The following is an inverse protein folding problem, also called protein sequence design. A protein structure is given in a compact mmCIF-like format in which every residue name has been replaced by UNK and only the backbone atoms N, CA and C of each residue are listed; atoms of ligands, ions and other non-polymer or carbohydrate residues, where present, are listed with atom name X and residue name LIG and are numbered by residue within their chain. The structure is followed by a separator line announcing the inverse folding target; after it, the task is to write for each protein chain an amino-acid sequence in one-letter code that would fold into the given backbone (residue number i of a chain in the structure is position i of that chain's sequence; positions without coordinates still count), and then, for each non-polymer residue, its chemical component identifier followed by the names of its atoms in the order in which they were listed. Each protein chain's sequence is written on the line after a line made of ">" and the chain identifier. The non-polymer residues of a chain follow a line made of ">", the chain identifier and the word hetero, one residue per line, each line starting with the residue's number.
data_IF_501183395069
#
_entry.id   IF_501183395069
#
_cell.length_a   1.000
_cell.length_b   1.000
_cell.length_c   1.000
_cell.angle_alpha   90.00
_cell.angle_beta   90.00
_cell.angle_gamma   90.00
#
_symmetry.space_group_name_H-M   'P 1'
#
loop_
_entity.id
_entity.type
_entity.pdbx_description
1 polymer ?
#
# COMPACT_ATOMS: atom_id res chain seq x y z
N UNK A 1 -2.15 -13.92 32.29
CA UNK A 1 -3.75 -14.41 30.83
C UNK A 1 -2.60 -14.83 29.66
N UNK A 2 -2.55 -16.02 29.51
CA UNK A 2 -1.76 -16.63 28.62
C UNK A 2 -2.57 -16.46 26.77
N UNK A 3 -2.30 -15.70 25.86
CA UNK A 3 -2.86 -15.06 24.58
C UNK A 3 -2.51 -16.90 23.98
N UNK A 4 -3.54 -17.73 24.07
CA UNK A 4 -3.39 -19.12 23.43
C UNK A 4 -3.51 -18.84 21.90
N UNK A 5 -2.77 -18.85 21.27
CA UNK A 5 -2.39 -19.42 19.97
C UNK A 5 -4.24 -19.94 19.37
N UNK A 6 -4.70 -19.02 18.52
CA UNK A 6 -5.78 -19.43 17.60
C UNK A 6 -6.07 -21.04 17.27
N UNK A 7 -6.71 -21.78 17.27
CA UNK A 7 -6.88 -23.02 16.39
C UNK A 7 -7.20 -23.38 15.72
N UNK A 8 -6.60 -24.64 14.72
CA UNK A 8 -6.21 -24.41 13.52
C UNK A 8 -7.32 -24.07 12.46
N UNK A 9 -8.52 -24.07 13.14
CA UNK A 9 -9.54 -24.41 11.91
C UNK A 9 -10.07 -22.62 12.42
N UNK A 10 -9.13 -21.63 12.86
CA UNK A 10 -9.72 -20.35 12.57
C UNK A 10 -8.78 -18.85 12.18
N UNK A 11 -7.71 -19.96 11.26
CA UNK A 11 -6.64 -19.20 10.71
C UNK A 11 -6.30 -19.45 9.70
N UNK A 12 -6.52 -18.62 8.72
CA UNK A 12 -6.22 -18.98 6.97
C UNK A 12 -4.64 -18.31 6.48
N UNK A 13 -4.02 -19.43 6.18
CA UNK A 13 -2.30 -18.95 5.92
C UNK A 13 -2.38 -18.23 4.63
N UNK A 14 -1.53 -17.34 4.60
CA UNK A 14 -1.18 -16.37 3.85
C UNK A 14 0.17 -17.84 2.99
N UNK A 15 0.21 -17.36 1.64
CA UNK A 15 1.04 -18.09 0.80
C UNK A 15 2.85 -17.10 1.45
N UNK A 16 3.72 -18.12 1.64
CA UNK A 16 5.26 -17.83 2.02
C UNK A 16 6.34 -18.40 1.95
N UNK A 17 7.39 -17.98 1.64
CA UNK A 17 8.43 -18.51 1.53
C UNK A 17 8.69 -19.96 2.73
N UNK A 18 9.48 -20.98 2.00
CA UNK A 18 9.55 -21.94 2.84
C UNK A 18 10.11 -21.86 4.02
N UNK A 19 11.48 -20.99 3.89
CA UNK A 19 12.41 -20.99 5.11
C UNK A 19 11.90 -19.87 6.22
N UNK A 20 10.47 -19.31 6.12
CA UNK A 20 10.23 -18.58 6.86
C UNK A 20 9.87 -19.14 8.39
N UNK A 21 10.25 -18.60 9.66
CA UNK A 21 10.00 -19.28 11.52
C UNK A 21 8.49 -19.15 11.68
N UNK A 22 8.30 -17.94 10.93
CA UNK A 22 6.83 -17.75 12.03
C UNK A 22 6.13 -17.32 10.14
N UNK A 23 5.30 -18.37 9.93
CA UNK A 23 4.87 -18.12 8.83
C UNK A 23 3.25 -16.75 8.76
N UNK A 24 3.20 -16.14 8.13
CA UNK A 24 2.26 -14.66 7.89
C UNK A 24 0.97 -15.27 7.67
N UNK A 25 -0.17 -14.77 8.74
CA UNK A 25 -1.90 -15.39 8.26
C UNK A 25 -2.69 -14.07 8.55
N UNK A 26 -3.69 -14.75 8.40
CA UNK A 26 -4.99 -13.63 8.39
C UNK A 26 -5.78 -14.76 9.41
N UNK A 27 -6.23 -14.11 11.07
CA UNK A 27 -6.95 -14.66 11.93
C UNK A 27 -7.92 -13.77 11.83
N UNK A 28 -9.74 -14.52 11.70
CA UNK A 28 -10.77 -13.72 11.80
C UNK A 28 -11.28 -14.11 12.82
N UNK A 29 -11.31 -13.60 14.44
CA UNK A 29 -11.87 -13.71 15.48
C UNK A 29 -12.53 -12.74 16.46
N UNK A 30 -13.47 -13.50 17.17
CA UNK A 30 -13.86 -11.90 17.98
C UNK A 30 -14.02 -10.66 17.05
N UNK A 31 -14.62 -10.94 16.34
CA UNK A 31 -15.56 -9.73 15.41
C UNK A 31 -14.18 -8.55 14.50
N UNK A 32 -13.02 -9.30 14.84
CA UNK A 32 -11.71 -8.44 14.08
C UNK A 32 -10.87 -9.62 13.06
N UNK A 33 -10.42 -8.84 11.79
CA UNK A 33 -9.82 -9.39 11.38
C UNK A 33 -8.01 -8.94 11.63
N UNK A 34 -7.17 -10.31 11.86
CA UNK A 34 -6.15 -10.08 12.65
C UNK A 34 -5.25 -10.13 11.29
N UNK A 35 -3.79 -9.25 11.25
CA UNK A 35 -2.89 -9.94 10.31
C UNK A 35 -2.04 -9.91 10.77
N UNK A 36 -0.97 -11.35 10.75
CA UNK A 36 0.45 -11.48 11.34
C UNK A 36 0.99 -11.22 9.99
N UNK A 37 2.14 -10.21 9.84
CA UNK A 37 2.83 -10.17 8.65
C UNK A 37 4.75 -10.40 9.37
N UNK A 38 4.77 -11.57 9.93
CA UNK A 38 6.37 -11.30 10.59
C UNK A 38 7.43 -10.85 9.87
N UNK A 39 7.66 -10.79 8.77
CA UNK A 39 8.48 -10.04 7.32
C UNK A 39 8.12 -8.42 7.28
N UNK A 40 7.31 -8.20 7.71
CA UNK A 40 7.09 -6.66 7.66
C UNK A 40 6.95 -6.03 9.08
N UNK A 41 5.85 -6.30 9.70
CA UNK A 41 5.58 -6.13 11.31
C UNK A 41 6.36 -6.89 12.38
N UNK A 42 7.44 -7.65 12.07
CA UNK A 42 7.85 -8.57 12.60
C UNK A 42 7.23 -9.66 13.74
N UNK A 43 6.54 -9.20 14.50
CA UNK A 43 5.55 -10.31 15.18
C UNK A 43 4.45 -9.36 15.84
N UNK A 44 3.86 -7.81 15.42
CA UNK A 44 2.61 -7.10 15.70
C UNK A 44 1.75 -7.43 14.86
N UNK A 45 0.28 -7.92 15.62
CA UNK A 45 -0.61 -8.47 15.16
C UNK A 45 -1.26 -6.98 14.52
N UNK A 46 -1.78 -6.49 13.60
CA UNK A 46 -2.60 -6.01 12.63
C UNK A 46 -3.95 -5.85 12.95
N UNK A 47 -4.51 -5.62 13.95
CA UNK A 47 -6.19 -5.76 13.93
C UNK A 47 -7.27 -5.00 13.47
N UNK A 48 -8.05 -5.14 12.76
CA UNK A 48 -8.75 -4.46 12.59
C UNK A 48 -10.19 -4.95 12.54
N UNK A 49 -11.59 -4.08 13.35
CA UNK A 49 -13.12 -4.62 13.51
C UNK A 49 -13.85 -5.22 12.18
N UNK A 50 -13.93 -6.30 11.98
CA UNK A 50 -14.44 -6.90 10.66
C UNK A 50 -15.11 -6.23 10.16
N UNK A 51 -16.25 -5.78 10.72
CA UNK A 51 -17.35 -4.70 10.37
C UNK A 51 -16.80 -3.41 9.21
N UNK A 52 -15.59 -2.86 9.28
CA UNK A 52 -14.82 -2.32 8.69
C UNK A 52 -13.76 -2.93 7.73
N UNK A 53 -14.37 -4.11 7.52
CA UNK A 53 -13.54 -4.67 6.31
C UNK A 53 -14.13 -5.37 5.46
N UNK A 54 -13.98 -4.75 4.14
CA UNK A 54 -14.95 -5.34 3.07
C UNK A 54 -14.18 -6.42 2.26
N UNK A 55 -13.94 -7.58 2.16
CA UNK A 55 -13.22 -8.65 1.09
C UNK A 55 -13.64 -9.37 -0.40
N UNK A 56 -12.30 -8.75 -1.01
CA UNK A 56 -12.66 -9.53 -2.62
C UNK A 56 -11.90 -10.80 -2.76
N UNK A 57 -12.68 -11.85 -3.28
CA UNK A 57 -11.87 -12.92 -3.77
C UNK A 57 -11.17 -12.68 -5.51
N UNK A 58 -9.91 -12.59 -5.41
CA UNK A 58 -9.82 -12.03 -7.21
C UNK A 58 -9.59 -12.85 -7.91
N UNK A 59 -9.60 -14.27 -6.95
CA UNK A 59 -9.24 -15.41 -8.19
C UNK A 59 -10.35 -16.19 -8.73
N UNK A 60 -11.52 -15.82 -8.32
CA UNK A 60 -12.63 -16.05 -8.44
C UNK A 60 -13.48 -15.46 -9.57
N UNK A 61 -12.97 -13.77 -9.51
CA UNK A 61 -13.75 -12.77 -10.08
C UNK A 61 -13.07 -12.91 -11.80
N UNK A 62 -13.65 -13.46 -12.38
CA UNK A 62 -12.98 -12.79 -13.68
C UNK A 62 -12.68 -11.20 -13.86
N UNK A 63 -12.09 -10.61 -14.49
CA UNK A 63 -11.97 -8.97 -15.49
C UNK A 63 -13.18 -8.88 -15.95
N UNK A 64 -14.50 -8.02 -15.52
CA UNK A 64 -15.58 -7.66 -15.90
C UNK A 64 -15.22 -7.46 -17.19
N UNK A 65 -15.94 -7.93 -18.61
CA UNK A 65 -15.64 -8.03 -19.76
C UNK A 65 -17.19 -7.03 -19.83
N UNK A 66 -16.74 -6.13 -20.80
CA UNK A 66 -18.04 -4.87 -20.83
C UNK A 66 -18.94 -4.34 -20.06
N UNK A 67 -18.70 -2.33 -20.18
CA UNK A 67 -18.83 -1.38 -19.75
C UNK A 67 -18.17 -0.88 -18.37
N UNK A 68 -17.03 -0.25 -19.02
CA UNK A 68 -16.47 0.47 -17.70
C UNK A 68 -17.23 1.28 -17.47
N UNK A 69 -18.16 1.55 -16.19
CA UNK A 69 -18.64 2.85 -15.88
C UNK A 69 -18.03 3.66 -15.25
N UNK A 70 -18.13 4.64 -15.65
CA UNK A 70 -16.97 5.53 -15.34
C UNK A 70 -15.86 5.77 -13.63
N UNK A 71 -15.04 5.35 -13.69
CA UNK A 71 -14.30 4.84 -12.20
C UNK A 71 -14.45 5.95 -11.33
N UNK A 72 -14.67 5.87 -10.45
CA UNK A 72 -15.08 7.44 -9.57
C UNK A 72 -13.98 8.56 -9.32
N UNK A 73 -13.79 9.68 -9.74
CA UNK A 73 -12.92 10.45 -9.25
C UNK A 73 -12.98 10.85 -8.13
N UNK A 74 -11.86 10.36 -7.35
CA UNK A 74 -11.92 10.28 -5.72
C UNK A 74 -11.14 11.51 -5.02
N UNK A 75 -11.66 12.34 -4.06
CA UNK A 75 -11.03 13.04 -3.53
C UNK A 75 -9.56 12.89 -3.23
N UNK A 76 -9.18 12.31 -2.59
CA UNK A 76 -7.92 11.68 -2.14
C UNK A 76 -7.59 10.26 -3.08
N UNK A 77 -6.42 9.94 -3.37
CA UNK A 77 -5.53 8.89 -4.29
C UNK A 77 -5.55 7.54 -3.11
N UNK A 78 -6.36 6.16 -3.54
CA UNK A 78 -6.34 5.19 -2.11
C UNK A 78 -5.14 4.60 -2.12
N UNK A 79 -4.64 4.42 -0.87
CA UNK A 79 -3.39 3.63 -0.35
C UNK A 79 -3.82 2.20 -0.53
N UNK A 80 -3.93 1.45 -1.14
CA UNK A 80 -3.73 -0.10 -1.38
C UNK A 80 -2.70 -1.02 -1.59
N UNK A 81 -1.50 -0.86 -0.81
CA UNK A 81 -0.45 -1.18 -1.27
C UNK A 81 -0.85 -2.98 -1.05
N UNK A 82 0.03 -3.71 -2.01
CA UNK A 82 0.22 -5.27 -1.92
C UNK A 82 1.49 -5.79 -0.90
N UNK A 83 0.91 -6.56 0.43
CA UNK A 83 1.79 -6.92 1.24
C UNK A 83 1.92 -8.41 0.64
N UNK A 84 2.97 -8.71 0.15
CA UNK A 84 3.81 -9.71 -0.70
C UNK A 84 4.13 -10.88 0.40
N UNK A 85 3.71 -11.86 0.40
CA UNK A 85 4.32 -12.70 1.43
C UNK A 85 5.40 -13.94 0.47
N UNK A 86 5.56 -13.71 -0.34
CA UNK A 86 5.55 -15.13 -1.29
C UNK A 86 6.90 -13.95 -2.33
N UNK A 87 7.14 -14.38 -3.43
CA UNK A 87 8.21 -13.47 -4.35
C UNK A 87 7.49 -12.34 -4.81
N UNK A 88 7.66 -11.30 -5.34
CA UNK A 88 7.61 -10.04 -5.41
C UNK A 88 6.68 -9.67 -7.25
N UNK A 89 7.02 -10.91 -7.71
CA UNK A 89 6.41 -11.18 -9.38
C UNK A 89 5.40 -11.96 -9.20
N UNK A 90 4.79 -12.26 -7.77
CA UNK A 90 3.17 -13.12 -8.06
C UNK A 90 2.38 -12.11 -7.42
N UNK A 91 0.95 -11.94 -8.31
CA UNK A 91 -0.07 -11.59 -8.01
C UNK A 91 -1.03 -11.59 -6.89
N UNK A 92 -1.49 -10.93 -6.78
CA UNK A 92 -2.56 -10.92 -5.28
C UNK A 92 -3.62 -12.19 -5.77
N UNK A 93 -4.14 -12.49 -4.75
CA UNK A 93 -5.24 -13.24 -4.97
C UNK A 93 -6.54 -12.75 -4.35
N UNK A 94 -6.37 -12.10 -3.45
CA UNK A 94 -6.97 -11.32 -2.15
C UNK A 94 -6.88 -10.17 -1.80
N UNK A 95 -8.44 -9.16 -2.06
CA UNK A 95 -8.27 -7.66 -1.38
C UNK A 95 -8.56 -7.85 -0.37
N UNK A 96 -8.20 -6.81 0.74
CA UNK A 96 -9.39 -6.21 1.54
C UNK A 96 -9.35 -4.84 1.77
N UNK A 97 -10.49 -4.27 1.37
CA UNK A 97 -10.94 -2.60 1.47
C UNK A 97 -11.11 -2.67 3.19
N UNK A 98 -11.34 -1.21 3.53
CA UNK A 98 -11.26 -0.78 4.84
C UNK A 98 -12.38 0.34 4.94
N UNK A 99 -13.38 0.53 5.21
CA UNK A 99 -14.35 1.43 5.68
C UNK A 99 -13.77 2.97 5.70
N UNK A 100 -12.92 2.70 7.15
CA UNK A 100 -11.87 3.77 7.04
C UNK A 100 -9.91 4.21 7.07
N UNK A 101 -9.68 4.46 6.96
CA UNK A 101 -7.85 4.39 6.73
C UNK A 101 -7.23 3.91 8.03
N UNK A 102 -6.93 2.82 8.16
CA UNK A 102 -6.35 2.15 8.86
C UNK A 102 -4.69 2.38 9.23
N UNK A 103 -4.27 2.71 10.47
CA UNK A 103 -2.75 2.81 10.75
C UNK A 103 -1.63 1.35 10.38
N UNK A 104 -0.89 1.85 10.01
CA UNK A 104 -0.16 0.49 9.59
C UNK A 104 0.74 0.09 11.07
N UNK A 105 0.88 -0.93 11.01
CA UNK A 105 1.94 -0.99 12.41
C UNK A 105 3.55 -0.65 11.92
N UNK A 106 3.98 -0.31 13.06
CA UNK A 106 5.86 -0.05 12.74
C UNK A 106 6.27 -0.92 11.70
N UNK A 107 6.77 -0.71 10.58
CA UNK A 107 7.66 -1.16 9.59
C UNK A 107 8.68 -1.81 9.86
N UNK A 108 9.27 -2.95 9.50
CA UNK A 108 10.67 -3.38 9.94
C UNK A 108 11.68 -2.51 8.82
N UNK A 109 13.18 -2.24 9.79
CA UNK A 109 13.79 -1.45 9.05
C UNK A 109 14.40 -2.51 7.78
N UNK A 110 14.45 -3.58 7.80
CA UNK A 110 14.50 -4.71 6.22
C UNK A 110 13.59 -4.65 5.53
N UNK A 111 12.24 -4.82 5.86
CA UNK A 111 11.13 -4.68 5.28
C UNK A 111 11.08 -3.53 3.99
N UNK A 112 11.85 -2.23 5.09
CA UNK A 112 11.58 -0.92 4.26
C UNK A 112 12.66 -0.62 3.34
N UNK A 113 13.34 -1.62 4.10
CA UNK A 113 15.11 -0.61 2.64
C UNK A 113 14.85 -2.36 1.53
N UNK A 114 14.13 -3.30 1.65
CA UNK A 114 14.17 -4.16 0.66
C UNK A 114 13.73 -4.12 -0.80
N UNK A 115 14.71 -4.27 -1.67
CA UNK A 115 14.39 -3.65 -3.38
C UNK A 115 13.10 -3.73 -4.02
N UNK A 116 12.12 -4.72 -3.39
CA UNK A 116 11.57 -5.21 -4.12
C UNK A 116 9.73 -4.64 -3.20
N UNK A 117 10.03 -3.70 -2.16
CA UNK A 117 9.18 -3.55 -1.34
C UNK A 117 8.48 -2.32 -2.24
N UNK A 118 7.31 -2.39 -3.01
CA UNK A 118 6.90 -0.79 -3.48
C UNK A 118 5.67 -0.29 -2.47
N UNK A 119 6.35 -0.24 -1.06
CA UNK A 119 5.20 0.32 -0.25
C UNK A 119 5.23 1.61 -0.22
N UNK A 120 3.95 2.59 -0.18
CA UNK A 120 3.34 3.76 0.00
C UNK A 120 3.43 4.61 1.42
N UNK A 121 4.32 3.82 2.28
CA UNK A 121 4.90 3.99 3.46
C UNK A 121 6.49 3.22 3.75
N UNK A 122 7.01 4.22 4.56
CA UNK A 122 8.25 3.50 5.00
C UNK A 122 8.52 3.52 6.36
N UNK A 123 9.65 3.05 7.40
CA UNK A 123 10.22 3.01 8.35
C UNK A 123 9.76 4.12 9.45
N UNK A 124 10.23 5.38 9.01
CA UNK A 124 10.02 6.32 9.99
C UNK A 124 8.55 7.01 9.87
N UNK A 125 7.67 6.83 8.54
CA UNK A 125 6.19 7.43 9.03
C UNK A 125 5.46 6.00 9.66
N UNK A 126 5.71 5.02 9.50
CA UNK A 126 5.19 4.52 10.14
C UNK A 126 5.30 4.55 11.43
N UNK A 127 6.48 4.75 11.93
CA UNK A 127 6.31 5.36 13.57
C UNK A 127 6.24 6.80 13.99
N UNK A 128 6.24 7.54 13.14
CA UNK A 128 5.86 8.74 13.83
C UNK A 128 4.52 8.58 14.40
N UNK A 129 3.88 9.60 15.02
CA UNK A 129 2.63 10.09 15.59
C UNK A 129 1.65 9.70 15.04
N UNK A 130 1.37 10.54 13.75
CA UNK A 130 0.51 10.49 12.77
C UNK A 130 0.52 9.36 12.38
N UNK A 131 1.20 8.53 11.99
CA UNK A 131 1.54 7.16 11.46
C UNK A 131 1.08 7.08 9.53
N UNK A 132 1.71 6.27 9.31
CA UNK A 132 1.26 5.84 8.38
C UNK A 132 -0.12 5.02 8.36
N UNK A 133 -1.07 5.76 7.36
CA UNK A 133 -2.59 4.82 6.98
C UNK A 133 -2.62 4.28 5.15
N UNK A 134 -3.37 3.29 5.13
CA UNK A 134 -3.92 2.09 4.10
C UNK A 134 -5.54 2.62 4.12
N UNK A 135 -5.97 2.58 2.67
CA UNK A 135 -7.32 2.23 2.46
C UNK A 135 -7.92 0.99 2.29
N UNK A 136 -6.55 0.02 2.13
CA UNK A 136 -6.61 -1.14 1.86
C UNK A 136 -5.84 -1.65 1.75
N UNK A 137 -5.01 -3.71 1.70
CA UNK A 137 -4.36 -4.34 1.37
C UNK A 137 -4.48 -5.17 0.59
N UNK A 138 -3.66 -5.74 -0.10
CA UNK A 138 -3.59 -6.91 -1.41
C UNK A 138 -2.86 -7.73 -0.59
N UNK A 139 -3.41 -9.35 -1.03
CA UNK A 139 -2.83 -10.34 -0.29
C UNK A 139 -2.92 -11.37 -0.91
N UNK A 140 -1.53 -12.34 -1.11
CA UNK A 140 -1.79 -13.99 -1.49
C UNK A 140 -2.11 -15.08 0.09
N UNK A 141 -3.86 -15.17 -0.20
CA UNK A 141 -3.84 -16.42 0.50
C UNK A 141 -3.71 -17.57 0.15
N UNK A 142 -3.55 -18.51 0.58
CA UNK A 142 -3.12 -20.45 0.16
C UNK A 142 -4.68 -20.15 -0.62
N UNK A 143 -5.97 -20.06 0.15
CA UNK A 143 -7.29 -19.99 0.18
C UNK A 143 -7.97 -19.20 0.09
N UNK A 144 -8.19 -18.00 -0.75
CA UNK A 144 -9.02 -17.03 -0.94
C UNK A 144 -10.30 -16.77 -0.70
N UNK A 145 -11.11 -17.98 -1.24
CA UNK A 145 -12.00 -18.18 -1.26
C UNK A 145 -12.81 -18.49 0.74
N UNK A 146 -11.66 -19.38 1.21
CA UNK A 146 -12.14 -19.30 2.52
C UNK A 146 -11.76 -18.57 3.51
N UNK A 147 -10.79 -17.76 3.09
CA UNK A 147 -10.39 -16.39 3.78
C UNK A 147 -11.71 -15.39 3.94
N UNK A 148 -12.52 -15.31 2.61
CA UNK A 148 -13.08 -14.65 2.16
C UNK A 148 -14.77 -14.82 3.48
N UNK A 149 -14.55 -16.24 2.57
CA UNK A 149 -15.91 -16.37 3.86
C UNK A 149 -15.32 -16.42 5.39
N UNK A 150 -14.62 -16.86 6.24
CA UNK A 150 -13.98 -15.85 6.98
C UNK A 150 -13.95 -14.57 8.03
N UNK A 151 -13.76 -13.79 6.76
CA UNK A 151 -14.17 -12.20 6.90
C UNK A 151 -15.36 -11.97 7.17
N UNK A 152 -16.35 -12.99 6.15
CA UNK A 152 -17.44 -12.43 6.45
C UNK A 152 -18.22 -13.09 7.38
N UNK A 153 -17.82 -14.15 7.65
CA UNK A 153 -18.72 -14.80 9.08
C UNK A 153 -17.80 -14.06 10.15
N UNK A 154 -16.76 -13.27 10.74
CA UNK A 154 -16.39 -11.92 11.61
C UNK A 154 -17.67 -11.14 11.13
N UNK A 155 -18.15 -10.64 10.82
CA UNK A 155 -18.86 -9.30 10.35
C UNK A 155 -18.17 -8.53 9.79
N UNK A 156 -17.54 -8.87 8.63
CA UNK A 156 -17.10 -8.27 7.19
C UNK A 156 -18.27 -7.95 6.26
N UNK A 157 -18.13 -7.30 5.10
CA UNK A 157 -18.86 -7.33 4.07
C UNK A 157 -17.86 -7.94 2.85
N UNK A 158 -19.02 -8.15 2.03
CA UNK A 158 -18.28 -8.57 0.58
C UNK A 158 -17.97 -7.38 0.01
N UNK A 159 -17.02 -7.33 -1.00
CA UNK A 159 -16.91 -6.50 -2.22
C UNK A 159 -17.15 -6.71 -3.64
N UNK A 160 -18.46 -7.04 -3.61
CA UNK A 160 -18.46 -7.74 -5.40
C UNK A 160 -18.51 -6.69 -6.14
N UNK A 161 -19.02 -5.37 -5.43
CA UNK A 161 -19.72 -4.09 -6.50
C UNK A 161 -18.37 -3.03 -6.00
N UNK A 162 -17.02 -3.13 -6.25
CA UNK A 162 -15.98 -1.94 -5.98
C UNK A 162 -16.38 -0.58 -6.00
N UNK A 163 -17.42 0.02 -7.70
CA UNK A 163 -17.43 0.51 -7.82
C UNK A 163 -18.28 1.51 -7.07
N UNK A 164 -19.65 0.64 -6.27
CA UNK A 164 -20.54 1.39 -5.80
C UNK A 164 -20.24 1.61 -4.12
N UNK A 165 -19.22 0.19 -3.46
CA UNK A 165 -18.67 0.16 -2.58
C UNK A 165 -17.97 1.77 -2.39
N UNK A 166 -17.43 2.01 -3.46
CA UNK A 166 -16.48 3.65 -2.99
C UNK A 166 -17.02 4.83 -3.33
N UNK A 167 -18.36 4.79 -3.43
CA UNK A 167 -19.43 6.03 -3.61
C UNK A 167 -19.99 6.00 -2.33
N UNK A 168 -20.03 4.67 -2.08
CA UNK A 168 -20.92 4.56 -0.01
C UNK A 168 -19.67 5.31 0.75
N UNK A 169 -18.60 4.93 0.53
CA UNK A 169 -17.26 4.81 1.66
C UNK A 169 -16.19 5.99 1.34
N UNK A 170 -15.98 6.24 0.48
CA UNK A 170 -14.84 7.29 -0.04
C UNK A 170 -15.87 8.98 -0.76
N UNK A 171 -14.90 9.41 -0.61
CA UNK A 171 -15.56 11.02 -0.87
C UNK A 171 -15.10 11.31 -2.32
N UNK A 172 -16.19 11.09 -3.31
CA UNK A 172 -16.06 11.18 -4.43
C UNK A 172 -16.45 12.71 -5.09
N UNK A 173 -15.58 13.25 -5.76
CA UNK A 173 -15.61 14.59 -6.48
C UNK A 173 -17.08 14.86 -7.37
N UNK A 174 -17.86 15.44 -7.65
CA UNK A 174 -18.80 15.32 -8.22
C UNK A 174 -19.15 16.55 -9.73
N UNK A 175 -18.44 17.89 -9.21
CA UNK A 175 -18.10 18.31 -10.00
C UNK A 175 -16.92 17.98 -11.08
N UNK A 176 -17.15 18.45 -12.72
CA UNK A 176 -16.43 18.00 -13.77
C UNK A 176 -15.23 19.07 -13.60
N UNK A 177 -15.04 20.16 -13.19
CA UNK A 177 -14.02 21.34 -13.18
C UNK A 177 -13.09 20.97 -12.07
N UNK A 178 -13.64 20.73 -11.21
CA UNK A 178 -13.27 20.06 -9.66
C UNK A 178 -11.98 18.25 -10.11
N UNK A 179 -13.00 17.36 -10.82
CA UNK A 179 -12.53 16.43 -11.55
C UNK A 179 -11.14 16.94 -12.41
N UNK A 180 -11.43 17.63 -13.37
CA UNK A 180 -10.27 17.98 -14.24
C UNK A 180 -9.38 18.63 -13.57
N UNK A 181 -9.17 19.43 -12.95
CA UNK A 181 -8.23 19.74 -11.85
C UNK A 181 -7.38 19.06 -11.14
N UNK A 182 -8.26 17.95 -10.49
CA UNK A 182 -7.57 16.82 -10.11
C UNK A 182 -6.19 16.25 -10.55
N UNK A 183 -6.99 15.40 -11.94
CA UNK A 183 -6.57 14.99 -12.72
C UNK A 183 -5.16 15.35 -13.47
N UNK A 184 -5.44 16.60 -13.51
CA UNK A 184 -4.41 17.56 -14.48
C UNK A 184 -3.25 17.68 -12.88
N UNK A 185 -3.04 18.27 -11.57
CA UNK A 185 -2.31 18.32 -11.05
C UNK A 185 -1.89 16.97 -10.60
N UNK A 186 -2.59 15.75 -10.77
CA UNK A 186 -2.20 14.46 -10.81
C UNK A 186 -1.09 14.19 -11.55
N UNK A 187 -1.42 14.43 -13.03
CA UNK A 187 -0.43 13.82 -14.11
C UNK A 187 0.84 14.83 -14.19
N UNK A 188 1.13 16.05 -13.84
CA UNK A 188 2.15 17.50 -13.54
C UNK A 188 2.85 16.76 -12.42
N UNK A 189 2.18 16.33 -11.20
CA UNK A 189 2.88 15.70 -10.22
C UNK A 189 3.87 14.33 -10.71
N UNK A 190 3.73 13.48 -11.29
CA UNK A 190 4.00 12.55 -11.95
C UNK A 190 5.02 12.64 -13.39
N UNK A 191 4.72 13.70 -14.22
CA UNK A 191 5.91 14.45 -14.49
C UNK A 191 6.96 14.99 -13.90
N UNK A 192 6.67 15.39 -12.93
CA UNK A 192 7.69 16.36 -12.37
C UNK A 192 8.60 15.18 -11.45
N UNK A 193 7.91 14.09 -11.20
CA UNK A 193 8.90 12.91 -10.71
C UNK A 193 9.65 12.35 -11.42
N UNK A 194 9.04 11.39 -12.24
CA UNK A 194 9.64 11.72 -13.57
C UNK A 194 11.09 12.23 -14.46
N UNK A 195 10.91 13.63 -14.28
CA UNK A 195 11.55 14.73 -14.63
C UNK A 195 12.89 14.66 -13.24
N UNK A 196 12.58 14.36 -12.36
CA UNK A 196 13.31 14.53 -11.28
C UNK A 196 13.80 13.14 -11.24
N UNK A 197 13.99 12.25 -11.50
CA UNK A 197 14.21 10.63 -11.71
C UNK A 197 15.06 10.89 -12.70
N UNK A 198 14.96 11.08 -14.12
CA UNK A 198 15.68 11.34 -15.08
C UNK A 198 17.03 12.09 -14.86
N UNK A 199 17.03 13.36 -14.08
CA UNK A 199 17.65 14.34 -13.62
C UNK A 199 18.63 13.92 -12.80
N UNK A 200 18.24 12.94 -11.90
CA UNK A 200 18.99 12.16 -10.37
C UNK A 200 19.74 10.71 -11.24
N UNK A 201 18.96 10.14 -12.22
CA UNK A 201 19.32 9.10 -13.03
C UNK A 201 20.97 9.90 -14.10
N UNK A 202 20.51 10.92 -14.73
CA UNK A 202 21.54 11.45 -15.66
C UNK A 202 22.86 12.23 -14.72
N UNK A 203 22.48 12.82 -13.79
CA UNK A 203 23.64 13.29 -13.22
C UNK A 203 24.32 11.98 -12.18
N UNK A 204 23.94 11.11 -11.88
CA UNK A 204 24.54 9.86 -11.17
C UNK A 204 25.38 9.44 -11.95
N UNK A 205 25.15 8.99 -13.54
CA UNK A 205 25.38 7.93 -14.58
C UNK A 205 26.69 9.21 -15.39
N UNK A 206 26.32 10.44 -15.52
CA UNK A 206 27.02 11.18 -16.29
C UNK A 206 28.09 12.31 -15.57
N UNK A 207 28.30 12.14 -13.73
CA UNK A 207 29.18 12.35 -13.50
C UNK A 207 30.89 11.86 -13.52
N UNK A 208 31.00 10.76 -13.51
CA UNK A 208 32.21 9.79 -14.11
C UNK A 208 32.75 10.09 -15.63
N UNK A 209 31.92 10.56 -16.17
CA UNK A 209 32.55 11.12 -17.98
C UNK A 209 32.47 12.40 -17.99
N UNK A 210 32.04 13.26 -17.53
CA UNK A 210 31.70 14.97 -17.83
C UNK A 210 32.98 15.64 -16.71
N UNK A 211 33.74 15.07 -15.60
CA UNK A 211 34.35 15.40 -14.99
C UNK A 211 35.75 15.40 -15.48
N UNK A 212 36.71 16.28 -16.40
CA UNK A 212 37.67 16.40 -16.68
C UNK A 212 38.38 17.46 -15.75
N UNK A 213 39.39 17.22 -15.42
CA UNK A 213 40.02 17.68 -14.38
C UNK A 213 40.06 19.07 -13.49
N UNK A 214 39.09 19.86 -14.09
CA UNK A 214 39.36 21.10 -13.25
C UNK A 214 37.92 21.50 -12.72
N UNK A 215 37.73 21.32 -11.06
CA UNK A 215 36.90 21.95 -10.43
C UNK A 215 35.62 21.08 -9.38
N UNK A 216 35.44 21.37 -8.34
CA UNK A 216 34.67 21.12 -7.25
C UNK A 216 33.32 20.87 -7.08
N UNK A 217 32.66 20.74 -8.41
CA UNK A 217 30.99 21.30 -8.72
C UNK A 217 30.57 19.90 -8.14
N UNK A 218 30.80 18.99 -8.28
CA UNK A 218 29.82 17.96 -8.16
C UNK A 218 29.04 17.60 -6.84
N UNK A 219 29.47 18.11 -5.78
CA UNK A 219 29.12 18.30 -4.54
C UNK A 219 27.82 19.09 -4.53
N UNK A 220 27.70 20.09 -5.52
CA UNK A 220 26.98 21.36 -6.19
C UNK A 220 26.00 20.49 -6.57
N UNK A 221 25.96 19.90 -7.80
CA UNK A 221 24.93 18.85 -8.09
C UNK A 221 25.00 18.20 -7.75
N UNK A 222 24.89 17.48 -6.50
CA UNK A 222 24.55 16.26 -5.74
C UNK A 222 23.72 16.83 -4.86
N UNK A 223 23.76 18.40 -4.02
CA UNK A 223 23.28 18.66 -3.27
C UNK A 223 21.74 19.36 -4.07
N UNK A 224 22.04 20.40 -5.20
CA UNK A 224 20.97 20.42 -5.74
C UNK A 224 19.86 18.93 -6.05
N UNK A 225 20.43 18.12 -6.83
CA UNK A 225 20.02 16.95 -6.78
C UNK A 225 19.40 16.05 -5.19
N UNK A 226 19.81 16.30 -4.23
CA UNK A 226 19.30 16.19 -3.35
C UNK A 226 18.29 16.93 -2.90
N UNK A 227 18.43 18.27 -2.80
CA UNK A 227 17.59 19.20 -2.46
C UNK A 227 16.57 18.94 -3.22
N UNK A 228 16.47 19.20 -4.39
CA UNK A 228 15.31 18.70 -5.52
C UNK A 228 14.58 17.51 -4.98
N UNK A 229 15.30 16.50 -5.24
CA UNK A 229 14.70 15.15 -4.43
C UNK A 229 13.64 15.13 -2.85
N UNK A 230 14.29 16.43 -2.35
CA UNK A 230 13.70 16.34 -0.93
C UNK A 230 12.37 17.36 -0.45
N UNK A 231 12.86 18.66 -1.94
CA UNK A 231 11.89 19.35 -2.05
C UNK A 231 10.41 18.83 -2.67
N UNK A 232 11.28 17.66 -3.70
CA UNK A 232 10.01 17.18 -4.05
C UNK A 232 9.30 15.85 -3.32
N UNK A 233 9.90 15.68 -2.21
CA UNK A 233 9.26 14.95 -1.21
C UNK A 233 8.90 15.53 -0.01
N UNK A 234 8.91 16.44 0.13
CA UNK A 234 8.70 17.39 1.05
C UNK A 234 7.64 18.59 0.84
N UNK A 235 7.32 18.87 -0.84
CA UNK A 235 5.73 19.59 -1.47
C UNK A 235 4.78 18.52 -0.92
N UNK A 236 4.86 16.82 -0.92
CA UNK A 236 4.09 15.88 -0.80
C UNK A 236 3.54 15.74 1.21
N UNK A 237 4.56 15.82 2.04
CA UNK A 237 4.96 15.91 3.37
C UNK A 237 4.03 16.86 3.90
N UNK A 238 3.75 18.17 3.18
CA UNK A 238 3.12 19.62 3.46
C UNK A 238 1.64 19.49 3.04
N UNK A 239 1.31 18.68 2.30
CA UNK A 239 0.06 18.46 1.57
C UNK A 239 -1.02 17.10 2.67
N UNK A 240 0.14 16.38 3.20
CA UNK A 240 -1.39 15.42 3.81
C UNK A 240 -0.97 15.95 5.46
N UNK A 241 -0.87 17.06 5.57
CA UNK A 241 -1.03 17.96 7.23
C UNK A 241 -2.62 18.37 7.10
N UNK A 242 -2.96 19.23 5.74
CA UNK A 242 -4.08 20.04 5.51
C UNK A 242 -5.13 18.89 5.16
#
# INVERSE_FOLDING_TARGET
>A
MRDGAPGPDESTGLKAYWFVIRKPRVVCDGGAVRMMLPGYFGGRAWAIPARHVAVQDLSATPPAEGAQEPQPVLARELAVPYLFTTGPMTRPNLLLMFTEPQRVPPLRLDAALAPNTDLPFGYRSTRSEKGARVDGVLLRADNPAALRQSVLTAGGSSLDDPVGWLYEHREVVADVMEQASLARRRRVGRCIQLAAMILFVATSIGVPRLVADDGPWWPVFLLLAVLAGLFGLGAFGRRLAR
#
